data_IF_202964674934
#
_entry.id   IF_202964674934
#
_cell.length_a   1.000
_cell.length_b   1.000
_cell.length_c   1.000
_cell.angle_alpha   90.00
_cell.angle_beta   90.00
_cell.angle_gamma   90.00
#
_symmetry.space_group_name_H-M   'P 1'
#
loop_
_entity.id
_entity.type
_entity.pdbx_description
1 polymer ?
#
# COMPACT_ATOMS: atom_id res chain seq x y z
N UNK A 1 -10.69 7.69 12.42
CA UNK A 1 -10.15 6.52 12.42
C UNK A 1 -9.35 6.64 11.59
N UNK A 2 -7.70 6.28 12.17
CA UNK A 2 -6.26 6.04 11.07
C UNK A 2 -5.99 4.50 11.28
N UNK A 3 -6.20 4.01 10.26
CA UNK A 3 -5.29 2.05 10.11
C UNK A 3 -4.14 2.27 9.09
N UNK A 4 -3.31 1.90 9.21
CA UNK A 4 -2.03 1.40 9.08
C UNK A 4 -1.73 0.08 9.09
N UNK A 5 -1.17 -0.65 7.82
CA UNK A 5 -0.89 -2.08 7.93
C UNK A 5 0.70 -2.02 7.36
N UNK A 6 1.08 -2.98 7.94
CA UNK A 6 2.76 -3.68 6.94
C UNK A 6 2.19 -5.54 7.03
N UNK A 7 2.81 -5.65 5.51
CA UNK A 7 1.84 -6.96 5.11
C UNK A 7 3.08 -7.92 5.99
N UNK A 8 2.77 -8.82 7.11
CA UNK A 8 3.41 -9.67 7.55
C UNK A 8 3.52 -10.95 6.40
N UNK A 9 4.64 -10.41 5.65
CA UNK A 9 5.57 -11.52 4.68
C UNK A 9 6.33 -12.61 5.65
N UNK A 10 5.97 -14.13 5.50
CA UNK A 10 7.10 -15.02 5.96
C UNK A 10 8.68 -14.82 5.18
N UNK A 11 9.43 -14.62 6.10
CA UNK A 11 10.59 -14.45 5.38
C UNK A 11 11.03 -16.31 5.55
N UNK A 12 11.15 -16.98 4.91
CA UNK A 12 12.02 -18.66 4.73
C UNK A 12 12.11 -19.56 5.93
N UNK A 13 11.16 -19.92 5.97
CA UNK A 13 11.01 -21.37 6.71
C UNK A 13 9.92 -21.96 6.99
N UNK A 14 9.41 -22.76 6.36
CA UNK A 14 8.45 -23.63 6.08
C UNK A 14 7.62 -24.04 5.26
N UNK A 15 8.18 -25.44 4.00
CA UNK A 15 7.45 -25.66 3.23
C UNK A 15 7.46 -25.06 1.45
N UNK A 16 8.57 -25.80 0.83
CA UNK A 16 8.99 -24.96 -0.79
C UNK A 16 8.05 -24.97 -1.66
N UNK A 17 6.93 -25.00 -1.61
CA UNK A 17 6.03 -25.03 -2.73
C UNK A 17 5.32 -23.39 -2.81
N UNK A 18 5.16 -22.26 -2.41
CA UNK A 18 4.66 -21.27 -2.33
C UNK A 18 5.52 -19.93 -1.31
N UNK A 19 6.39 -19.44 -1.71
CA UNK A 19 7.38 -18.77 -0.94
C UNK A 19 6.78 -16.93 -0.79
N UNK A 20 5.56 -16.94 -1.19
CA UNK A 20 4.92 -15.74 -1.27
C UNK A 20 3.14 -15.65 -0.73
N UNK A 21 3.09 -16.89 0.63
CA UNK A 21 1.98 -17.19 1.00
C UNK A 21 1.94 -15.87 2.18
N UNK A 22 0.57 -15.29 1.84
CA UNK A 22 0.34 -14.15 3.01
C UNK A 22 -0.05 -14.49 4.53
N UNK A 23 0.60 -14.56 5.75
CA UNK A 23 -0.60 -14.48 7.02
C UNK A 23 -1.45 -13.86 6.94
N UNK A 24 -2.55 -14.55 7.32
CA UNK A 24 -3.69 -13.54 7.76
C UNK A 24 -3.88 -13.37 9.10
N UNK A 25 -3.59 -12.00 9.50
CA UNK A 25 -3.64 -11.66 10.89
C UNK A 25 -5.10 -11.48 11.62
N UNK A 26 -6.01 -11.45 10.54
CA UNK A 26 -6.97 -11.46 11.28
C UNK A 26 -8.04 -10.20 11.06
N UNK A 27 -7.29 -9.03 9.63
CA UNK A 27 -8.46 -7.89 9.60
C UNK A 27 -9.52 -8.14 9.09
N UNK A 28 -10.46 -8.03 9.65
CA UNK A 28 -11.89 -7.84 9.12
C UNK A 28 -12.53 -6.24 9.86
N UNK A 29 -14.08 -6.62 8.29
CA UNK A 29 -14.45 -4.94 8.18
C UNK A 29 -15.09 -4.88 9.50
N UNK A 30 -15.08 -5.23 10.28
CA UNK A 30 -15.71 -4.94 11.85
C UNK A 30 -14.78 -4.12 12.64
N UNK A 31 -13.27 -4.10 12.14
CA UNK A 31 -12.24 -3.74 13.35
C UNK A 31 -12.23 -2.51 12.60
N UNK A 32 -13.14 -1.88 11.58
CA UNK A 32 -12.92 -0.39 10.89
C UNK A 32 -14.26 0.09 11.63
N UNK A 33 -14.25 1.32 12.12
CA UNK A 33 -14.71 2.54 12.11
C UNK A 33 -16.55 2.39 11.54
N UNK A 34 -17.43 2.44 11.54
CA UNK A 34 -18.37 2.12 11.18
C UNK A 34 -19.10 3.72 11.22
N UNK A 35 -18.32 4.86 11.26
CA UNK A 35 -18.34 6.10 10.98
C UNK A 35 -17.44 6.70 9.56
N UNK A 36 -16.63 6.03 9.15
CA UNK A 36 -15.86 6.48 8.65
C UNK A 36 -13.90 6.32 8.89
N UNK A 37 -12.89 6.94 8.21
CA UNK A 37 -11.21 6.98 8.66
C UNK A 37 -10.97 7.05 7.28
N UNK A 38 -9.45 6.67 7.66
CA UNK A 38 -7.90 6.59 6.70
C UNK A 38 -7.45 5.77 6.86
N UNK A 39 -7.61 4.76 5.71
CA UNK A 39 -6.74 3.50 5.54
C UNK A 39 -5.80 3.75 5.11
N UNK A 40 -4.20 3.51 5.60
CA UNK A 40 -3.05 4.32 4.82
C UNK A 40 -2.33 2.27 4.63
N UNK A 41 -1.76 2.05 3.35
CA UNK A 41 -1.13 0.88 3.13
C UNK A 41 0.57 1.42 3.07
N UNK A 42 1.05 0.88 3.95
CA UNK A 42 2.61 0.85 3.51
C UNK A 42 2.87 -0.46 3.18
N UNK A 43 2.42 -1.03 2.64
CA UNK A 43 2.69 -2.35 1.14
C UNK A 43 2.69 -1.52 0.00
N UNK A 44 3.74 -1.07 -1.02
CA UNK A 44 3.81 -0.58 -1.82
C UNK A 44 3.72 -2.07 -2.86
N UNK A 45 4.40 -2.99 -3.15
CA UNK A 45 4.87 -4.13 -4.15
C UNK A 45 2.99 -4.88 -4.26
N UNK A 46 2.36 -4.30 -3.65
CA UNK A 46 0.46 -5.05 -4.21
C UNK A 46 -0.16 -3.67 -4.30
N UNK A 47 -1.13 -3.58 -5.38
CA UNK A 47 -2.04 -2.36 -5.53
C UNK A 47 -3.11 -2.59 -4.80
N UNK A 48 -3.64 -3.81 -4.12
CA UNK A 48 -5.09 -4.26 -3.72
C UNK A 48 -4.43 -5.11 -2.66
N UNK A 49 -4.82 -4.63 -1.07
CA UNK A 49 -4.35 -4.95 0.32
C UNK A 49 -5.76 -5.93 0.80
N UNK A 50 -5.51 -6.64 1.88
CA UNK A 50 -6.33 -6.30 2.63
C UNK A 50 -7.58 -5.43 3.41
N UNK A 51 -6.44 -4.71 3.98
CA UNK A 51 -7.06 -3.34 4.19
C UNK A 51 -7.75 -2.30 3.23
N UNK A 52 -6.71 -2.32 1.96
CA UNK A 52 -7.70 -1.42 0.68
C UNK A 52 -9.08 -1.88 0.25
N UNK A 53 -8.80 -3.43 0.68
CA UNK A 53 -10.09 -3.72 -0.21
C UNK A 53 -11.28 -3.94 1.07
N UNK A 54 -10.68 -3.55 2.26
CA UNK A 54 -12.04 -3.53 3.24
C UNK A 54 -12.36 -2.04 3.38
N UNK A 55 -11.60 -1.03 3.26
CA UNK A 55 -11.50 0.12 3.04
C UNK A 55 -12.56 0.49 1.66
N UNK A 56 -12.27 -0.16 0.66
CA UNK A 56 -13.78 -0.11 -0.50
C UNK A 56 -15.10 -0.86 -0.32
N UNK A 57 -14.57 -1.50 0.72
CA UNK A 57 -16.30 -2.29 1.35
C UNK A 57 -16.83 -1.34 2.12
N UNK A 58 -16.31 -0.76 2.96
CA UNK A 58 -16.55 0.52 3.67
C UNK A 58 -17.06 1.78 2.67
N UNK A 59 -16.67 2.13 1.75
CA UNK A 59 -17.02 3.12 0.83
C UNK A 59 -18.05 2.64 -0.24
N UNK A 60 -18.18 1.63 -0.44
CA UNK A 60 -19.41 0.72 -1.21
C UNK A 60 -20.05 0.90 -0.28
N UNK A 61 -20.47 0.79 0.76
CA UNK A 61 -21.54 0.67 1.73
C UNK A 61 -21.76 2.17 2.72
N UNK A 62 -20.81 3.02 1.89
CA UNK A 62 -21.55 4.82 1.76
C UNK A 62 -21.01 5.12 2.93
N UNK A 63 -19.91 4.48 3.84
CA UNK A 63 -19.46 4.66 4.84
C UNK A 63 -17.92 5.74 4.42
N UNK A 64 -17.64 7.08 4.85
CA UNK A 64 -16.92 7.93 4.38
C UNK A 64 -15.35 7.36 4.63
N UNK A 65 -14.82 6.28 3.86
CA UNK A 65 -13.47 5.97 4.62
C UNK A 65 -12.57 6.43 2.85
N UNK A 66 -11.13 6.84 3.18
CA UNK A 66 -10.72 7.32 2.33
C UNK A 66 -9.28 6.10 2.71
N UNK A 67 -8.77 5.15 1.10
CA UNK A 67 -7.44 4.64 1.14
C UNK A 67 -6.23 5.66 0.68
N UNK A 68 -5.39 5.59 0.62
CA UNK A 68 -4.25 5.49 0.84
C UNK A 68 -3.37 4.48 0.22
N UNK A 69 -2.65 4.35 -1.22
CA UNK A 69 -1.84 3.06 -1.40
C UNK A 69 -0.12 3.21 -1.45
N UNK A 70 0.28 1.95 -1.12
CA UNK A 70 1.54 2.27 -0.44
C UNK A 70 2.45 2.90 -1.53
N UNK A 71 2.12 2.73 -2.53
CA UNK A 71 3.00 3.23 -3.78
C UNK A 71 2.97 4.92 -3.82
N UNK A 72 2.17 5.76 -3.12
CA UNK A 72 1.87 6.89 -3.08
C UNK A 72 2.01 7.35 -1.67
N UNK A 73 2.49 6.68 -0.91
CA UNK A 73 3.63 6.66 0.57
C UNK A 73 4.93 7.14 0.05
N UNK A 74 5.25 5.85 -0.53
CA UNK A 74 6.72 5.73 -1.28
C UNK A 74 7.32 6.67 -1.67
N UNK A 75 6.41 7.12 -2.52
CA UNK A 75 6.74 8.64 -3.38
C UNK A 75 7.31 10.23 -2.30
N UNK A 76 5.46 9.96 -1.61
CA UNK A 76 5.94 11.10 -0.52
C UNK A 76 7.35 11.44 0.18
N UNK A 77 7.12 9.89 1.15
CA UNK A 77 8.59 9.72 1.44
C UNK A 77 9.80 9.85 0.92
N UNK A 78 10.34 9.18 -0.34
CA UNK A 78 11.03 9.83 -1.12
C UNK A 78 11.38 11.11 -1.92
N UNK A 79 10.47 12.07 -2.13
CA UNK A 79 10.44 13.34 -1.97
C UNK A 79 11.04 14.45 -0.64
N UNK A 80 11.04 13.51 0.55
CA UNK A 80 10.99 14.57 1.78
C UNK A 80 12.39 14.20 2.15
N UNK A 81 12.84 12.76 1.97
CA UNK A 81 14.19 12.46 1.85
C UNK A 81 15.36 13.09 1.18
N UNK A 82 14.89 13.12 -0.54
CA UNK A 82 15.44 14.09 -1.39
C UNK A 82 15.60 15.52 -1.00
N UNK A 83 14.61 16.11 -0.38
CA UNK A 83 14.43 17.43 0.18
C UNK A 83 15.12 17.37 1.38
N UNK A 84 15.68 16.30 2.72
CA UNK A 84 16.31 16.20 3.52
C UNK A 84 17.74 16.63 3.53
N UNK A 85 18.47 15.49 1.98
CA UNK A 85 19.66 15.24 1.95
C UNK A 85 19.91 16.32 1.09
N UNK A 86 19.39 17.28 -0.25
CA UNK A 86 19.90 17.49 -1.12
C UNK A 86 19.33 19.47 -0.70
N UNK A 87 18.62 19.71 0.73
CA UNK A 87 18.37 20.95 0.60
C UNK A 87 17.13 21.63 -0.53
N UNK A 88 16.83 20.75 -1.46
CA UNK A 88 16.20 20.84 -3.15
C UNK A 88 15.13 20.30 -2.92
N UNK A 89 13.69 20.68 -3.31
CA UNK A 89 12.49 20.35 -3.51
C UNK A 89 12.84 18.90 -4.70
N UNK A 90 12.04 17.61 -4.48
CA UNK A 90 12.45 16.87 -5.69
C UNK A 90 11.42 17.20 -6.62
N UNK A 91 11.85 17.18 -8.03
CA UNK A 91 10.91 16.87 -9.26
C UNK A 91 9.85 15.91 -9.24
N UNK A 92 9.00 16.15 -8.66
CA UNK A 92 7.72 15.03 -7.93
C UNK A 92 7.03 14.92 -9.26
N UNK A 93 7.02 15.44 -10.12
CA UNK A 93 6.10 14.65 -11.37
C UNK A 93 6.71 14.57 -12.29
N UNK A 94 8.04 14.61 -12.57
CA UNK A 94 9.19 13.52 -12.79
C UNK A 94 9.27 11.89 -12.38
N UNK A 95 9.45 12.43 -11.06
CA UNK A 95 9.78 11.16 -10.03
C UNK A 95 8.65 10.53 -10.60
N UNK A 96 7.43 10.88 -10.00
CA UNK A 96 5.66 10.13 -10.04
C UNK A 96 5.77 9.40 -11.31
N UNK A 97 6.02 9.84 -12.58
CA UNK A 97 6.18 9.31 -13.94
C UNK A 97 6.43 8.32 -13.90
N UNK A 98 8.34 8.60 -13.46
CA UNK A 98 9.22 7.28 -13.76
C UNK A 98 8.91 6.31 -12.68
N UNK A 99 8.88 6.43 -11.59
CA UNK A 99 8.14 5.62 -10.66
C UNK A 99 7.21 4.83 -11.25
N UNK A 100 6.12 5.13 -11.52
CA UNK A 100 4.78 4.42 -11.99
C UNK A 100 4.77 3.38 -13.30
N UNK A 101 5.62 4.14 -14.35
CA UNK A 101 6.43 3.24 -15.44
C UNK A 101 7.10 1.74 -15.10
N UNK A 102 7.91 2.06 -14.06
CA UNK A 102 8.19 1.32 -13.33
C UNK A 102 7.71 0.36 -12.98
N UNK A 103 6.98 0.90 -11.20
CA UNK A 103 5.50 0.17 -11.36
C UNK A 103 4.75 -0.61 -11.38
N UNK A 104 4.41 -0.37 -12.65
CA UNK A 104 3.21 -0.82 -13.46
C UNK A 104 3.69 -1.98 -14.18
N UNK A 105 5.15 -1.64 -15.31
CA UNK A 105 6.07 -2.82 -15.65
C UNK A 105 5.62 -4.47 -14.73
N UNK A 106 6.38 -4.07 -13.57
CA UNK A 106 6.89 -4.82 -12.02
C UNK A 106 5.61 -6.00 -12.35
N UNK A 107 4.66 -5.06 -12.06
CA UNK A 107 2.70 -5.56 -11.54
C UNK A 107 2.34 -6.52 -13.07
N UNK A 108 2.62 -6.06 -14.58
CA UNK A 108 2.57 -7.00 -15.74
C UNK A 108 3.13 -7.89 -15.98
N UNK A 109 4.44 -8.37 -15.15
CA UNK A 109 5.41 -9.18 -15.45
C UNK A 109 4.88 -10.59 -14.65
N UNK A 110 4.25 -10.35 -13.28
CA UNK A 110 3.57 -11.34 -12.43
C UNK A 110 2.13 -11.94 -13.00
N UNK A 111 1.52 -11.43 -14.29
CA UNK A 111 0.06 -12.05 -14.76
C UNK A 111 0.20 -12.62 -16.52
N UNK A 112 1.84 -13.41 -16.38
CA UNK A 112 1.96 -14.27 -17.06
C UNK A 112 2.83 -15.83 -16.62
#
# INVERSE_FOLDING_TARGET
MIVSTIPATSAAGADLTNGNELIDIGLHADHLSAVGGVAIELAYERRMTSLLALTQEKRDAGIPWAGVEGIELLLEQGYEQCRIWTGRRAPKAQVRQKVLEVYHRSWGRDLR
#
